data_IF_632435685200
#
_entry.id   IF_632435685200
#
_cell.length_a   1.000
_cell.length_b   1.000
_cell.length_c   1.000
_cell.angle_alpha   90.00
_cell.angle_beta   90.00
_cell.angle_gamma   90.00
#
_symmetry.space_group_name_H-M   'P 1'
#
loop_
_entity.id
_entity.type
_entity.pdbx_description
1 polymer ?
#
# COMPACT_ATOMS: atom_id res chain seq x y z
N UNK A 1 -18.76 -10.71 21.15
CA UNK A 1 -17.51 -10.60 20.38
C UNK A 1 -18.00 -9.78 19.13
N UNK A 2 -16.59 -9.79 18.44
CA UNK A 2 -16.29 -8.67 16.96
C UNK A 2 -16.12 -9.27 15.98
N UNK A 3 -16.98 -9.46 14.71
CA UNK A 3 -17.73 -10.16 13.93
C UNK A 3 -15.97 -9.77 13.15
N UNK A 4 -15.70 -10.53 12.19
CA UNK A 4 -15.00 -10.20 11.22
C UNK A 4 -15.16 -9.55 10.25
N UNK A 5 -14.04 -8.44 10.27
CA UNK A 5 -14.70 -7.96 9.02
C UNK A 5 -13.56 -6.98 8.16
N UNK A 6 -13.60 -6.50 7.15
CA UNK A 6 -12.57 -5.94 6.30
C UNK A 6 -11.63 -5.11 7.30
N UNK A 7 -10.57 -4.67 7.10
CA UNK A 7 -9.92 -3.85 8.26
C UNK A 7 -10.05 -2.97 8.21
N UNK A 8 -10.75 -2.09 9.08
CA UNK A 8 -10.85 -0.64 9.89
C UNK A 8 -9.46 -0.02 9.98
N UNK A 9 -8.87 -0.70 10.33
CA UNK A 9 -7.25 -0.20 11.10
C UNK A 9 -6.30 -0.70 10.66
N UNK A 10 -5.44 -0.50 10.57
CA UNK A 10 -3.68 -0.42 10.46
C UNK A 10 -2.73 0.46 9.93
N UNK A 11 -2.14 0.47 9.76
CA UNK A 11 -0.81 1.51 9.16
C UNK A 11 -1.08 2.21 7.70
N UNK A 12 -1.36 3.42 8.20
CA UNK A 12 -1.46 4.50 6.94
C UNK A 12 -0.76 5.57 6.65
N UNK A 13 -0.29 4.90 5.74
CA UNK A 13 0.84 6.18 4.59
C UNK A 13 0.33 6.87 3.51
N UNK A 14 0.88 7.93 3.05
CA UNK A 14 0.30 8.42 2.11
C UNK A 14 1.02 7.60 0.95
N UNK A 15 0.20 7.89 -0.57
CA UNK A 15 0.15 7.10 -1.72
C UNK A 15 1.32 7.83 -2.28
N UNK A 16 1.89 8.97 -1.79
CA UNK A 16 3.43 9.01 -2.51
C UNK A 16 4.36 8.53 -2.10
N UNK A 17 4.48 7.92 -1.11
CA UNK A 17 5.32 7.17 -0.68
C UNK A 17 6.11 5.88 -1.88
N UNK A 18 6.89 5.84 -2.35
CA UNK A 18 7.82 4.30 -3.12
C UNK A 18 7.26 2.72 -2.32
N UNK A 19 6.89 1.68 -3.17
CA UNK A 19 7.22 0.68 -3.36
C UNK A 19 7.95 0.16 -2.13
N UNK A 20 9.18 0.48 -2.42
CA UNK A 20 10.12 -0.30 -1.46
C UNK A 20 9.80 0.33 -0.40
N UNK A 21 9.89 1.55 -0.20
CA UNK A 21 9.63 1.77 1.43
C UNK A 21 8.03 1.27 2.17
N UNK A 22 7.10 0.89 1.48
CA UNK A 22 5.87 0.75 2.01
C UNK A 22 6.15 -1.02 2.13
N UNK A 23 6.80 -1.51 1.61
CA UNK A 23 7.37 -2.95 1.99
C UNK A 23 8.38 -2.86 3.18
N UNK A 24 9.00 -2.08 3.31
CA UNK A 24 9.64 -1.80 4.80
C UNK A 24 8.62 -1.47 5.74
N UNK A 25 7.37 -0.98 5.79
CA UNK A 25 6.85 -0.79 6.68
C UNK A 25 6.07 -1.66 6.83
N UNK A 26 5.34 -1.80 6.14
CA UNK A 26 4.62 -3.71 6.39
C UNK A 26 5.73 -4.59 6.91
N UNK A 27 6.59 -4.72 6.65
CA UNK A 27 7.34 -5.72 7.59
C UNK A 27 7.47 -5.21 8.79
N UNK A 28 8.21 -4.12 9.23
CA UNK A 28 8.39 -3.19 10.30
C UNK A 28 6.57 -3.05 11.53
N UNK A 29 5.66 -3.31 10.96
CA UNK A 29 4.29 -3.49 11.69
C UNK A 29 3.66 -4.74 11.48
N UNK A 30 4.57 -5.79 10.62
CA UNK A 30 3.99 -7.13 10.45
C UNK A 30 2.63 -7.00 10.06
N UNK A 31 2.29 -6.39 8.95
CA UNK A 31 0.82 -5.88 8.14
C UNK A 31 1.02 -6.46 7.34
N UNK A 32 0.05 -6.44 6.56
CA UNK A 32 -0.83 -7.45 5.28
C UNK A 32 -0.70 -6.41 4.62
N UNK A 33 -1.28 -5.30 4.76
CA UNK A 33 -1.48 -4.54 3.86
C UNK A 33 -1.41 -2.85 4.58
N UNK A 34 -2.07 -1.88 3.68
CA UNK A 34 -1.61 -0.16 4.11
C UNK A 34 -3.10 0.17 3.54
N UNK A 35 -3.30 1.31 4.54
CA UNK A 35 -4.18 2.07 3.61
C UNK A 35 -3.45 3.25 3.02
N UNK A 36 -4.01 3.58 2.36
CA UNK A 36 -3.35 4.99 1.70
C UNK A 36 -4.54 6.27 2.10
N UNK A 37 -3.56 7.38 1.87
CA UNK A 37 -4.14 8.83 1.81
C UNK A 37 -3.65 9.76 0.45
N UNK A 38 -4.01 10.86 0.58
CA UNK A 38 -3.57 11.89 -0.04
C UNK A 38 -3.18 12.74 0.81
N UNK A 39 -2.56 14.10 0.03
CA UNK A 39 -1.90 15.30 0.95
C UNK A 39 -3.32 15.85 2.11
N UNK A 40 -4.83 15.70 2.01
CA UNK A 40 -5.50 16.12 2.44
C UNK A 40 -6.30 14.82 3.70
N UNK A 41 -4.67 13.88 3.30
CA UNK A 41 -5.36 12.96 4.60
C UNK A 41 -6.59 12.29 4.21
N UNK A 42 -7.48 12.39 2.97
CA UNK A 42 -8.58 11.31 2.70
C UNK A 42 -7.56 10.46 2.48
N UNK A 43 -8.53 9.28 2.66
CA UNK A 43 -8.46 7.64 2.21
C UNK A 43 -8.85 7.61 1.32
N UNK A 44 -7.51 7.03 0.39
CA UNK A 44 -7.85 6.91 -1.28
C UNK A 44 -7.93 5.28 -2.05
N UNK A 45 -7.31 4.83 -0.81
CA UNK A 45 -7.09 3.10 -1.02
C UNK A 45 -6.49 2.44 -0.44
N UNK A 46 -6.58 1.10 -0.44
CA UNK A 46 -5.73 -0.09 0.29
C UNK A 46 -5.01 -0.83 -0.76
N UNK A 47 -3.78 -1.07 -0.08
CA UNK A 47 -2.87 -1.77 -1.26
C UNK A 47 -2.66 -3.06 0.18
N UNK A 48 -2.46 -4.13 -0.80
CA UNK A 48 -2.02 -5.40 -0.04
C UNK A 48 -0.90 -5.71 -0.30
N UNK A 49 0.23 -6.38 0.62
CA UNK A 49 1.46 -7.22 0.10
C UNK A 49 1.44 -7.60 -0.99
N UNK A 50 0.87 -8.40 -1.20
CA UNK A 50 0.81 -9.66 -2.57
C UNK A 50 0.79 -8.66 -3.63
N UNK A 51 -0.48 -7.41 -3.40
CA UNK A 51 -0.05 -6.49 -4.61
C UNK A 51 1.21 -5.82 -5.01
N UNK A 52 1.68 -5.45 -3.71
CA UNK A 52 3.32 -4.61 -4.27
C UNK A 52 4.37 -5.63 -4.30
N UNK A 53 4.23 -7.05 -3.90
CA UNK A 53 5.48 -8.16 -4.39
C UNK A 53 5.14 -8.08 -5.78
N UNK A 54 3.77 -8.12 -6.71
CA UNK A 54 3.38 -8.38 -7.79
C UNK A 54 3.98 -7.41 -8.61
N UNK A 55 4.18 -6.35 -8.56
CA UNK A 55 4.13 -5.00 -8.78
C UNK A 55 6.05 -4.78 -8.76
N UNK A 56 6.34 -5.26 -7.52
CA UNK A 56 8.14 -5.43 -7.75
C UNK A 56 8.38 -6.63 -8.46
N UNK A 57 8.37 -7.38 -8.77
CA UNK A 57 8.75 -8.75 -9.45
C UNK A 57 8.14 -7.71 -10.96
N UNK A 58 7.64 -6.97 -11.09
CA UNK A 58 7.36 -6.80 -12.45
C UNK A 58 8.76 -5.92 -13.27
N UNK A 59 8.61 -6.79 -14.89
CA UNK A 59 10.08 -6.02 -15.25
C UNK A 59 10.15 -4.39 -15.47
N UNK A 60 8.95 -4.20 -15.52
CA UNK A 60 8.92 -2.15 -15.74
C UNK A 60 8.94 -1.47 -14.52
N UNK A 61 9.23 -2.53 -13.17
CA UNK A 61 9.63 -1.65 -11.72
C UNK A 61 10.90 -0.90 -11.59
N UNK A 62 10.72 0.09 -10.98
CA UNK A 62 12.09 0.49 -10.68
C UNK A 62 11.36 0.53 -9.13
N UNK A 63 12.43 1.22 -8.48
CA UNK A 63 12.86 2.03 -7.04
C UNK A 63 12.13 2.87 -7.20
N UNK A 64 11.58 3.90 -7.73
CA UNK A 64 10.97 5.21 -7.91
C UNK A 64 9.55 5.25 -7.83
N UNK A 65 8.91 3.51 -8.46
CA UNK A 65 7.56 3.70 -8.37
C UNK A 65 6.92 3.91 -7.02
N UNK A 66 5.61 4.35 -6.69
CA UNK A 66 5.03 5.00 -6.03
C UNK A 66 3.34 4.51 -6.24
N UNK A 67 3.28 4.48 -4.62
CA UNK A 67 1.76 3.61 -4.42
C UNK A 67 0.99 4.24 -5.25
N UNK A 68 0.66 5.35 -5.83
CA UNK A 68 -0.45 6.01 -6.73
C UNK A 68 -0.01 5.86 -7.27
N UNK A 69 1.09 5.18 -7.94
CA UNK A 69 1.17 4.86 -9.64
C UNK A 69 0.37 3.39 -9.55
N UNK A 70 0.85 2.58 -8.44
CA UNK A 70 0.21 1.16 -8.52
C UNK A 70 -1.21 1.18 -8.39
N UNK A 71 -2.14 1.98 -7.82
CA UNK A 71 -3.28 2.36 -7.83
C UNK A 71 -3.53 2.99 -9.16
N UNK A 72 -3.03 3.97 -9.45
CA UNK A 72 -3.37 3.96 -11.35
C UNK A 72 -3.55 2.32 -12.07
N UNK A 73 -2.38 1.95 -11.91
CA UNK A 73 -2.12 0.70 -12.89
C UNK A 73 -3.77 -0.44 -12.80
N UNK A 74 -4.16 -0.42 -11.57
CA UNK A 74 -5.40 -1.03 -11.25
C UNK A 74 -6.75 -0.93 -11.87
N UNK A 75 -6.35 0.18 -12.76
CA UNK A 75 -7.74 0.11 -13.37
C UNK A 75 -7.67 -0.16 -15.23
#
# INVERSE_FOLDING_TARGET
>A
MTPVQAPSRGPQVRDDMTVELALSVMSGASAGHLFLCDEDDQRTGLITRARLVAVRDSPAYTDQVRLRDVLALSR
#
